data_IF_821358769718
#
_entry.id   IF_821358769718
#
_cell.length_a   1.000
_cell.length_b   1.000
_cell.length_c   1.000
_cell.angle_alpha   90.00
_cell.angle_beta   90.00
_cell.angle_gamma   90.00
#
_symmetry.space_group_name_H-M   'P 1'
#
loop_
_entity.id
_entity.type
_entity.pdbx_description
1 polymer ?
#
# COMPACT_ATOMS: atom_id res chain seq x y z
N UNK A 1 6.90 8.89 -64.90
CA UNK A 1 7.33 7.28 -64.99
C UNK A 1 7.32 7.00 -63.30
N UNK A 2 6.20 6.46 -62.34
CA UNK A 2 6.86 5.84 -61.24
C UNK A 2 7.60 6.67 -59.90
N UNK A 3 7.06 6.85 -58.66
CA UNK A 3 5.65 6.08 -57.88
C UNK A 3 5.78 6.16 -56.40
N UNK A 4 3.95 5.89 -55.94
CA UNK A 4 4.32 5.86 -54.56
C UNK A 4 5.50 6.59 -53.97
N UNK A 5 4.97 6.78 -52.79
CA UNK A 5 4.78 6.43 -51.19
C UNK A 5 4.58 7.87 -50.34
N UNK A 6 3.47 7.86 -49.82
CA UNK A 6 2.72 8.51 -48.13
C UNK A 6 3.37 8.06 -47.23
N UNK A 7 4.10 8.70 -46.51
CA UNK A 7 4.68 7.84 -45.05
C UNK A 7 4.23 8.98 -44.18
N UNK A 8 3.01 9.08 -43.55
CA UNK A 8 2.61 9.80 -42.30
C UNK A 8 3.29 9.38 -41.50
N UNK A 9 3.90 8.98 -40.59
CA UNK A 9 4.46 8.39 -39.08
C UNK A 9 3.99 8.93 -37.85
N UNK A 10 2.91 9.10 -37.64
CA UNK A 10 2.50 9.51 -36.28
C UNK A 10 3.46 9.23 -34.92
N UNK A 11 4.21 10.03 -34.58
CA UNK A 11 5.00 10.12 -33.58
C UNK A 11 3.57 10.40 -32.97
N UNK A 12 2.86 8.96 -31.83
CA UNK A 12 1.93 9.36 -31.17
C UNK A 12 2.53 8.33 -29.59
N UNK A 13 3.77 8.55 -29.01
CA UNK A 13 4.18 8.21 -27.93
C UNK A 13 4.01 8.59 -26.64
N UNK A 14 3.02 8.52 -26.14
CA UNK A 14 2.72 9.45 -24.45
C UNK A 14 3.31 8.21 -23.63
N UNK A 15 4.51 8.43 -23.10
CA UNK A 15 4.80 7.07 -22.04
C UNK A 15 3.57 6.99 -21.32
N UNK A 16 3.05 6.20 -20.78
CA UNK A 16 2.15 5.59 -20.04
C UNK A 16 2.96 5.77 -18.64
N UNK A 17 2.88 7.15 -17.75
CA UNK A 17 3.43 6.90 -16.56
C UNK A 17 2.94 5.53 -15.53
N UNK A 18 3.99 5.30 -15.12
CA UNK A 18 3.67 4.42 -13.87
C UNK A 18 3.26 5.12 -12.55
N UNK A 19 1.95 5.49 -12.71
CA UNK A 19 1.37 5.91 -12.03
C UNK A 19 0.83 4.85 -10.94
N UNK A 20 0.32 5.04 -9.73
CA UNK A 20 -0.18 4.04 -8.58
C UNK A 20 -1.76 3.91 -9.22
N UNK A 21 -2.54 2.80 -8.72
CA UNK A 21 -3.47 2.24 -9.38
C UNK A 21 -4.37 2.68 -7.81
N UNK A 22 -5.03 3.71 -8.24
CA UNK A 22 -6.17 4.42 -6.54
C UNK A 22 -7.28 3.25 -6.57
N UNK A 23 -7.84 2.49 -7.73
CA UNK A 23 -9.00 2.15 -7.23
C UNK A 23 -9.36 0.61 -7.75
N UNK A 24 -9.62 -0.34 -7.08
CA UNK A 24 -9.36 -1.85 -7.24
C UNK A 24 -10.06 -2.10 -8.95
N UNK A 25 -10.70 -1.55 -9.59
CA UNK A 25 -10.60 -1.72 -11.37
C UNK A 25 -9.31 -1.03 -11.86
N UNK A 26 -8.85 -0.54 -11.74
CA UNK A 26 -7.68 -0.26 -11.95
C UNK A 26 -6.53 -0.91 -11.66
N UNK A 27 -6.75 -1.24 -10.84
CA UNK A 27 -5.63 -2.84 -9.62
C UNK A 27 -5.38 -3.98 -11.14
N UNK A 28 -6.66 -4.52 -10.90
CA UNK A 28 -7.52 -5.36 -11.56
C UNK A 28 -6.78 -5.79 -13.18
N UNK A 29 -6.83 -4.30 -13.86
CA UNK A 29 -5.96 -4.53 -15.00
C UNK A 29 -4.87 -4.18 -15.44
N UNK A 30 -4.11 -4.24 -13.96
CA UNK A 30 -2.94 -3.72 -14.27
C UNK A 30 -1.88 -4.57 -13.34
N UNK A 31 -1.18 -5.81 -12.75
CA UNK A 31 -1.28 -6.80 -12.32
C UNK A 31 0.52 -6.84 -11.89
N UNK A 32 1.02 -6.51 -12.73
CA UNK A 32 2.73 -6.99 -12.85
C UNK A 32 3.36 -5.80 -12.75
N UNK A 33 3.09 -4.21 -12.25
CA UNK A 33 3.87 -3.69 -11.74
C UNK A 33 3.64 -3.18 -10.22
N UNK A 34 2.53 -3.33 -9.62
CA UNK A 34 2.05 -3.27 -8.50
C UNK A 34 2.53 -4.00 -7.07
N UNK A 35 3.85 -4.61 -7.02
CA UNK A 35 4.24 -5.56 -6.71
C UNK A 35 5.31 -5.29 -5.72
N UNK A 36 5.53 -5.99 -4.13
CA UNK A 36 6.19 -5.66 -3.46
C UNK A 36 7.58 -6.91 -3.60
N UNK A 37 7.32 -7.42 -4.63
CA UNK A 37 8.29 -8.89 -5.06
C UNK A 37 8.60 -9.07 -6.64
N UNK A 38 9.87 -9.15 -7.18
CA UNK A 38 9.90 -9.21 -8.71
C UNK A 38 9.02 -10.75 -9.70
N UNK A 39 8.67 -11.86 -8.74
CA UNK A 39 8.03 -12.96 -9.61
C UNK A 39 6.71 -13.29 -8.88
N UNK A 40 5.60 -13.59 -9.76
CA UNK A 40 4.34 -14.13 -9.40
C UNK A 40 3.56 -12.56 -9.04
N UNK A 41 2.82 -12.30 -9.89
CA UNK A 41 2.56 -10.97 -10.05
C UNK A 41 0.97 -10.52 -10.27
N UNK A 42 0.76 -11.38 -10.83
CA UNK A 42 -0.92 -11.65 -11.36
C UNK A 42 -1.78 -11.69 -9.86
N UNK A 43 -2.67 -11.01 -9.80
CA UNK A 43 -3.80 -11.77 -8.80
C UNK A 43 -4.62 -12.31 -10.10
N UNK A 44 -5.58 -13.04 -10.01
CA UNK A 44 -6.36 -14.14 -10.31
C UNK A 44 -7.81 -13.52 -10.46
N UNK A 45 -8.43 -12.81 -11.06
CA UNK A 45 -9.30 -12.11 -10.62
C UNK A 45 -11.05 -12.41 -10.10
N UNK A 46 -10.66 -13.66 -10.24
CA UNK A 46 -11.73 -15.21 -10.18
C UNK A 46 -11.49 -15.56 -8.66
N UNK A 47 -10.83 -15.77 -8.26
CA UNK A 47 -10.56 -16.36 -7.20
C UNK A 47 -10.02 -15.34 -5.86
N UNK A 48 -9.50 -14.09 -5.73
CA UNK A 48 -9.07 -12.69 -5.24
C UNK A 48 -10.23 -12.59 -4.65
N UNK A 49 -10.04 -12.28 -2.92
CA UNK A 49 -10.97 -11.32 -2.26
C UNK A 49 -9.99 -9.64 -2.41
N UNK A 50 -10.66 -8.42 -2.87
CA UNK A 50 -10.12 -7.31 -2.74
C UNK A 50 -11.70 -6.62 -1.92
N UNK A 51 -11.50 -5.60 -1.37
CA UNK A 51 -11.91 -4.57 -0.52
C UNK A 51 -11.73 -3.36 -0.90
N UNK A 52 -13.24 -2.84 -1.83
CA UNK A 52 -12.93 -1.46 -2.60
C UNK A 52 -12.51 0.03 -1.52
N UNK A 53 -11.19 -0.29 -1.01
CA UNK A 53 -11.09 0.73 -0.39
C UNK A 53 -9.99 1.95 -1.25
N UNK A 54 -9.98 2.98 -0.97
CA UNK A 54 -10.17 4.07 -2.01
C UNK A 54 -8.63 4.63 -1.38
N UNK A 55 -7.28 4.40 -2.04
CA UNK A 55 -6.33 4.70 -2.00
C UNK A 55 -6.38 6.22 -1.63
N UNK A 56 -5.77 7.00 -0.46
CA UNK A 56 -5.68 8.41 -0.29
C UNK A 56 -3.91 8.57 -0.04
N UNK A 57 -3.60 9.26 -0.43
CA UNK A 57 -2.07 9.68 -1.18
C UNK A 57 -1.49 10.29 -0.07
N UNK A 58 -0.29 9.96 0.48
CA UNK A 58 0.69 10.33 0.83
C UNK A 58 1.85 10.79 -0.22
N UNK A 59 2.50 12.31 0.31
CA UNK A 59 3.40 13.16 -0.46
C UNK A 59 4.33 13.61 -0.13
N UNK A 60 4.15 13.79 2.09
CA UNK A 60 4.85 14.53 2.38
C UNK A 60 5.06 14.04 3.93
N UNK A 61 5.88 14.46 4.55
CA UNK A 61 6.14 13.81 6.15
C UNK A 61 5.96 12.76 6.57
N UNK A 62 5.64 12.38 7.88
CA UNK A 62 5.57 10.88 8.43
C UNK A 62 4.32 10.95 8.60
N UNK A 63 3.65 10.72 7.64
CA UNK A 63 2.42 11.01 7.95
C UNK A 63 1.60 9.80 7.12
N UNK A 64 2.18 8.65 7.15
CA UNK A 64 1.72 7.30 6.48
C UNK A 64 0.68 6.88 7.44
N UNK A 65 0.16 6.70 8.45
CA UNK A 65 -0.20 6.61 9.74
C UNK A 65 -1.75 7.25 9.33
N UNK A 66 -1.45 8.65 9.37
CA UNK A 66 -2.99 9.29 8.18
C UNK A 66 -3.21 9.16 7.45
N UNK A 67 -2.72 8.61 6.19
CA UNK A 67 -2.80 8.41 4.73
C UNK A 67 -3.54 6.88 4.76
N UNK A 68 -3.11 6.16 5.82
CA UNK A 68 -3.69 4.42 5.89
C UNK A 68 -5.27 4.58 6.95
N UNK A 69 -5.13 5.65 7.63
CA UNK A 69 -6.59 6.10 8.45
C UNK A 69 -7.79 6.39 7.43
N UNK A 70 -7.17 7.58 6.70
CA UNK A 70 -8.11 7.89 5.87
C UNK A 70 -8.72 7.29 4.84
N UNK A 71 -7.87 6.26 4.36
CA UNK A 71 -8.44 4.87 3.34
C UNK A 71 -8.97 4.38 3.91
N UNK A 72 -9.15 3.76 4.98
CA UNK A 72 -9.83 3.26 5.51
C UNK A 72 -11.11 3.55 6.69
N UNK A 73 -11.36 4.89 6.84
CA UNK A 73 -12.54 5.86 7.43
C UNK A 73 -13.48 6.05 6.20
N UNK A 74 -12.89 6.49 4.78
CA UNK A 74 -13.79 6.48 3.62
C UNK A 74 -13.86 5.17 3.24
N UNK A 75 -13.41 3.74 3.42
CA UNK A 75 -14.28 2.37 3.26
C UNK A 75 -15.56 2.97 3.90
N UNK A 76 -15.71 2.72 5.55
CA UNK A 76 -16.54 2.21 5.96
C UNK A 76 -18.03 3.68 6.01
N UNK A 77 -17.62 5.02 5.75
CA UNK A 77 -18.30 6.11 5.43
C UNK A 77 -18.89 6.17 4.04
N UNK A 78 -18.83 5.26 3.17
CA UNK A 78 -18.76 5.63 1.79
C UNK A 78 -18.51 6.48 0.96
N UNK A 79 -17.93 7.26 1.27
CA UNK A 79 -17.47 8.47 0.73
C UNK A 79 -15.97 9.35 0.96
N UNK A 80 -15.24 9.84 0.23
CA UNK A 80 -13.59 10.38 0.18
C UNK A 80 -13.73 11.81 0.99
N UNK A 81 -14.29 11.52 2.25
CA UNK A 81 -14.65 13.04 2.67
C UNK A 81 -14.01 13.27 4.04
N UNK A 82 -12.51 12.35 4.23
CA UNK A 82 -11.73 12.60 5.03
C UNK A 82 -10.62 12.15 4.00
N UNK A 83 -9.24 13.01 4.38
CA UNK A 83 -7.95 13.46 3.92
C UNK A 83 -6.78 13.28 4.98
N UNK A 84 -5.87 12.18 4.21
CA UNK A 84 -4.79 11.92 5.71
C UNK A 84 -4.17 13.72 5.74
N UNK A 85 -4.14 14.19 4.65
CA UNK A 85 -3.57 15.61 4.78
C UNK A 85 -4.46 16.29 5.73
N UNK A 86 -5.47 16.24 5.90
CA UNK A 86 -6.40 17.11 6.95
C UNK A 86 -6.11 16.46 8.84
N UNK A 87 -5.99 15.09 8.16
CA UNK A 87 -5.54 14.47 9.86
C UNK A 87 -4.29 15.00 10.37
N UNK A 88 -3.31 14.61 9.24
CA UNK A 88 -1.86 15.40 9.57
C UNK A 88 -1.71 16.98 9.88
N UNK A 89 -2.69 17.49 9.24
CA UNK A 89 -2.35 19.04 9.50
C UNK A 89 -2.88 19.31 11.29
N UNK A 90 -4.40 19.20 11.42
CA UNK A 90 -5.16 19.25 12.56
C UNK A 90 -4.79 18.20 13.74
N UNK A 91 -4.34 16.94 13.89
CA UNK A 91 -3.54 16.32 14.81
C UNK A 91 -2.44 15.56 14.61
N UNK A 92 -1.20 16.59 14.25
CA UNK A 92 0.33 15.65 13.75
C UNK A 92 0.55 14.67 14.86
N UNK A 93 1.80 13.80 14.34
CA UNK A 93 1.79 12.78 15.51
C UNK A 93 2.52 13.38 16.50
N UNK A 94 2.32 13.00 17.58
CA UNK A 94 3.22 13.17 18.77
C UNK A 94 5.17 13.08 18.58
N UNK A 95 5.43 12.65 17.74
CA UNK A 95 6.45 12.20 17.77
C UNK A 95 7.42 12.27 16.13
N UNK A 96 7.78 12.78 15.59
CA UNK A 96 8.38 13.07 14.68
C UNK A 96 8.88 11.61 13.73
N UNK A 97 8.78 10.54 14.10
CA UNK A 97 8.65 8.91 13.93
C UNK A 97 7.04 8.69 12.69
N UNK A 98 6.20 9.29 13.41
CA UNK A 98 4.66 9.47 13.06
C UNK A 98 4.37 8.75 14.12
N UNK A 99 2.81 8.95 13.87
CA UNK A 99 1.75 8.13 14.53
C UNK A 99 2.27 7.00 15.32
N UNK A 100 1.56 6.68 16.48
CA UNK A 100 1.42 5.64 16.76
C UNK A 100 0.18 4.95 16.90
N UNK A 101 0.21 3.34 16.91
CA UNK A 101 -1.12 3.13 17.21
C UNK A 101 -2.29 3.19 17.95
N UNK A 102 -1.88 4.03 19.21
CA UNK A 102 -2.81 4.20 20.18
C UNK A 102 -3.43 5.59 19.48
N UNK A 103 -2.59 6.37 18.49
CA UNK A 103 -3.38 7.39 18.43
C UNK A 103 -4.02 7.38 17.08
N UNK A 104 -3.31 6.34 15.86
CA UNK A 104 -5.03 5.96 15.66
C UNK A 104 -5.59 5.19 15.56
N UNK A 105 -5.93 4.95 17.05
CA UNK A 105 -7.31 4.08 17.67
C UNK A 105 -7.97 5.50 17.97
N UNK A 106 -7.49 6.41 18.86
CA UNK A 106 -8.23 7.39 18.93
C UNK A 106 -8.87 8.34 17.81
N UNK A 107 -7.97 8.17 16.54
CA UNK A 107 -8.59 9.18 15.75
C UNK A 107 -9.55 8.62 14.65
N UNK A 108 -9.23 6.96 14.59
CA UNK A 108 -10.65 6.79 14.30
C UNK A 108 -11.94 6.38 14.93
N UNK A 109 -11.66 6.47 16.02
CA UNK A 109 -13.02 6.71 16.92
C UNK A 109 -13.39 7.69 16.55
N UNK A 110 -12.43 8.81 17.15
CA UNK A 110 -13.38 10.14 16.46
C UNK A 110 -13.86 10.91 14.95
N UNK A 111 -13.18 9.67 14.28
CA UNK A 111 -14.12 9.69 12.89
C UNK A 111 -15.32 8.84 12.98
N UNK A 112 -15.90 8.16 14.10
CA UNK A 112 -17.00 7.75 14.10
C UNK A 112 -16.87 5.98 14.04
N UNK A 113 -15.84 5.63 13.81
CA UNK A 113 -15.31 4.04 13.67
C UNK A 113 -15.54 3.53 14.99
N UNK A 114 -15.65 2.18 15.04
CA UNK A 114 -14.62 1.46 16.07
C UNK A 114 -13.67 0.81 15.62
N UNK A 115 -12.94 0.81 16.47
CA UNK A 115 -11.42 0.68 16.23
C UNK A 115 -10.75 -0.19 17.58
N UNK A 116 -10.32 -1.43 17.46
CA UNK A 116 -9.69 -1.94 18.19
C UNK A 116 -8.40 -3.13 17.91
N UNK A 117 -7.16 -2.38 18.58
CA UNK A 117 -6.29 -2.72 18.65
C UNK A 117 -6.17 -4.23 18.70
N UNK A 118 -5.32 -4.96 18.22
CA UNK A 118 -5.13 -6.72 18.39
C UNK A 118 -3.92 -7.13 17.99
N UNK A 119 -3.03 -8.49 18.24
CA UNK A 119 -2.65 -9.39 17.70
C UNK A 119 -3.41 -10.34 17.08
N UNK A 120 -2.66 -10.48 15.61
CA UNK A 120 -3.41 -11.19 14.78
C UNK A 120 -2.67 -12.27 14.18
N UNK A 121 -2.49 -13.40 14.56
CA UNK A 121 -1.52 -14.22 14.07
C UNK A 121 -2.22 -14.44 12.52
N UNK A 122 -1.14 -15.15 11.97
CA UNK A 122 -1.33 -15.50 10.64
C UNK A 122 -2.70 -16.75 10.32
N UNK A 123 -3.34 -16.24 9.28
CA UNK A 123 -4.56 -16.61 8.58
C UNK A 123 -5.92 -15.72 9.34
N UNK A 124 -5.33 -15.24 10.26
CA UNK A 124 -6.64 -14.53 11.17
C UNK A 124 -6.71 -13.08 10.35
N UNK A 125 -5.59 -12.56 9.01
CA UNK A 125 -5.66 -11.24 8.33
C UNK A 125 -7.10 -11.54 7.74
N UNK A 126 -7.03 -12.72 7.44
CA UNK A 126 -7.68 -13.13 5.97
C UNK A 126 -9.30 -13.30 6.58
N UNK A 127 -9.19 -13.95 7.66
CA UNK A 127 -10.79 -13.73 8.26
C UNK A 127 -11.56 -12.34 8.49
N UNK A 128 -10.24 -11.48 8.71
CA UNK A 128 -11.19 -10.32 8.91
C UNK A 128 -11.49 -9.80 7.79
N UNK A 129 -10.73 -10.10 6.46
CA UNK A 129 -10.90 -9.41 4.91
C UNK A 129 -12.34 -10.21 4.51
N UNK A 130 -12.23 -11.66 4.97
CA UNK A 130 -13.56 -12.16 4.23
C UNK A 130 -14.94 -11.80 5.12
N UNK A 131 -14.63 -11.37 6.37
CA UNK A 131 -15.78 -10.32 6.95
C UNK A 131 -16.16 -9.05 7.02
N UNK A 132 -14.89 -8.59 5.41
CA UNK A 132 -15.25 -7.55 5.26
C UNK A 132 -14.82 -6.08 5.56
N UNK A 133 -13.78 -6.45 6.83
CA UNK A 133 -13.02 -5.38 7.65
C UNK A 133 -11.10 -5.57 6.61
N UNK A 134 -10.93 -4.53 6.38
CA UNK A 134 -9.87 -4.20 6.00
C UNK A 134 -8.61 -3.93 7.73
N UNK A 135 -7.59 -4.21 7.18
CA UNK A 135 -7.10 -4.76 8.52
C UNK A 135 -5.41 -3.15 8.24
N UNK A 136 -5.38 -2.49 9.35
CA UNK A 136 -4.03 -1.56 9.16
C UNK A 136 -3.15 -2.28 10.25
N UNK A 137 -2.11 -2.41 9.71
CA UNK A 137 -1.05 -3.01 10.31
C UNK A 137 0.57 -2.67 10.12
N UNK A 138 1.32 -2.28 11.27
CA UNK A 138 2.45 -1.77 11.26
C UNK A 138 3.35 -3.05 10.61
N UNK A 139 4.73 -2.71 9.95
CA UNK A 139 5.52 -2.86 9.43
C UNK A 139 6.76 -2.32 9.40
N UNK A 140 8.11 -3.31 9.64
CA UNK A 140 9.39 -3.13 8.89
C UNK A 140 9.86 -3.32 8.35
N UNK A 141 10.31 -2.74 7.18
CA UNK A 141 10.67 -2.75 6.06
C UNK A 141 11.37 -2.61 5.36
N UNK A 142 12.68 -2.42 4.36
CA UNK A 142 13.40 -1.78 3.96
C UNK A 142 12.95 -0.05 2.87
N UNK A 143 13.61 1.01 3.55
CA UNK A 143 12.98 1.95 2.67
C UNK A 143 13.13 2.24 1.24
N UNK A 144 13.89 0.99 0.71
CA UNK A 144 14.23 1.15 -1.24
C UNK A 144 12.41 0.80 -1.42
N UNK A 145 11.35 -0.15 -0.64
CA UNK A 145 10.23 -0.52 -1.15
C UNK A 145 9.37 0.58 -1.00
N UNK A 146 9.71 1.97 -0.56
CA UNK A 146 8.92 2.34 0.10
C UNK A 146 8.97 4.24 -0.50
N UNK A 147 10.54 4.38 -0.42
CA UNK A 147 11.18 5.52 -0.38
C UNK A 147 11.79 5.59 -1.98
N UNK A 148 10.95 6.07 -3.16
CA UNK A 148 11.41 6.26 -4.52
C UNK A 148 12.71 7.23 -4.24
N UNK A 149 13.57 7.65 -3.05
CA UNK A 149 14.81 8.31 -3.21
C UNK A 149 15.82 7.87 -4.58
N UNK A 150 16.00 8.63 -5.66
CA UNK A 150 16.94 8.50 -6.33
C UNK A 150 18.01 7.74 -5.86
N UNK A 151 18.10 6.32 -6.57
CA UNK A 151 19.74 5.52 -5.80
C UNK A 151 20.40 6.38 -6.50
N UNK A 152 21.29 6.82 -4.60
CA UNK A 152 22.69 7.64 -5.16
C UNK A 152 23.78 7.22 -6.65
N UNK A 153 24.18 7.95 -7.24
CA UNK A 153 24.11 7.76 -9.13
C UNK A 153 22.66 7.22 -10.21
N UNK A 154 21.73 7.40 -9.78
CA UNK A 154 20.68 7.33 -10.33
C UNK A 154 20.31 8.16 -11.95
N UNK A 155 21.51 8.60 -12.19
CA UNK A 155 21.09 9.16 -13.74
C UNK A 155 21.23 8.54 -14.96
N UNK A 156 20.89 6.80 -14.78
CA UNK A 156 21.09 5.95 -15.71
C UNK A 156 19.67 5.25 -15.91
N UNK A 157 18.99 5.68 -17.15
CA UNK A 157 17.74 5.46 -17.72
C UNK A 157 17.53 3.64 -17.51
N UNK A 158 17.60 2.93 -16.59
CA UNK A 158 17.34 1.79 -16.25
C UNK A 158 15.89 1.07 -16.35
N UNK A 159 15.99 0.34 -17.40
CA UNK A 159 14.51 0.13 -18.23
C UNK A 159 14.00 -0.82 -16.83
N UNK A 160 12.67 -0.95 -16.63
CA UNK A 160 11.86 -1.15 -15.85
C UNK A 160 12.34 -2.56 -14.68
N UNK A 161 12.62 -3.88 -15.81
CA UNK A 161 13.10 -5.17 -15.79
C UNK A 161 14.26 -5.13 -14.69
N UNK A 162 15.54 -3.89 -14.97
CA UNK A 162 16.84 -4.26 -14.39
C UNK A 162 16.54 -3.07 -13.28
N UNK A 163 15.52 -2.40 -12.91
CA UNK A 163 15.33 -1.15 -11.91
C UNK A 163 14.79 -2.75 -10.75
N UNK A 164 14.07 -2.76 -11.38
CA UNK A 164 13.26 -4.04 -10.33
C UNK A 164 14.06 -4.88 -9.33
N UNK A 165 15.12 -5.78 -10.45
CA UNK A 165 16.07 -6.12 -9.96
C UNK A 165 16.87 -5.61 -8.81
N UNK A 166 17.10 -4.48 -9.28
CA UNK A 166 18.34 -4.09 -8.22
C UNK A 166 17.38 -3.21 -7.22
N UNK A 167 16.58 -3.27 -7.01
CA UNK A 167 15.52 -2.76 -5.94
C UNK A 167 15.59 -4.19 -5.17
N UNK A 168 14.84 -5.18 -5.71
CA UNK A 168 15.47 -6.64 -5.45
C UNK A 168 16.45 -6.57 -4.31
N UNK A 169 17.91 -6.73 -4.89
CA UNK A 169 19.04 -7.57 -4.36
C UNK A 169 18.83 -6.27 -3.19
N UNK A 170 19.13 -4.61 -3.66
CA UNK A 170 19.34 -3.92 -2.15
C UNK A 170 17.99 -4.26 -1.40
N UNK A 171 16.82 -4.27 -1.65
CA UNK A 171 16.05 -4.96 -0.13
C UNK A 171 16.52 -5.94 0.33
N UNK A 172 16.95 -7.65 -0.27
CA UNK A 172 17.30 -8.41 0.60
C UNK A 172 18.45 -8.09 1.07
N UNK A 173 19.44 -7.32 0.76
CA UNK A 173 20.66 -7.06 1.26
C UNK A 173 20.50 -6.73 2.43
N UNK A 174 19.66 -5.41 2.49
CA UNK A 174 19.14 -4.68 3.72
C UNK A 174 18.54 -5.24 4.57
N UNK A 175 17.26 -6.23 4.11
CA UNK A 175 16.77 -7.30 5.04
C UNK A 175 17.94 -7.67 6.40
N UNK A 176 18.85 -8.59 5.04
CA UNK A 176 20.02 -9.31 6.02
C UNK A 176 20.64 -8.56 6.67
N UNK A 177 21.11 -7.26 6.27
CA UNK A 177 22.01 -6.55 7.41
C UNK A 177 21.46 -5.78 8.23
N UNK A 178 20.27 -5.82 8.06
CA UNK A 178 19.22 -4.89 9.17
C UNK A 178 19.20 -3.18 8.66
N UNK A 179 19.67 -2.63 7.76
CA UNK A 179 19.89 -1.58 7.81
C UNK A 179 19.19 -0.79 6.31
N UNK A 180 18.28 0.17 6.93
CA UNK A 180 18.15 1.51 6.24
C UNK A 180 16.06 0.84 6.54
N UNK A 181 15.98 -0.35 7.12
CA UNK A 181 14.92 -0.68 7.40
C UNK A 181 14.10 0.49 8.44
N UNK A 182 12.28 1.01 8.01
CA UNK A 182 11.57 1.76 8.17
C UNK A 182 10.68 1.29 9.03
N UNK A 183 9.79 1.96 9.90
CA UNK A 183 8.08 1.67 10.59
C UNK A 183 7.23 2.19 9.44
N UNK A 184 6.55 1.55 9.11
CA UNK A 184 5.71 1.91 7.90
C UNK A 184 4.30 1.43 8.19
N UNK A 185 2.83 1.90 7.97
CA UNK A 185 1.49 1.23 8.26
C UNK A 185 1.43 1.00 7.08
N UNK A 186 0.52 -0.25 6.76
CA UNK A 186 0.19 -0.99 5.30
C UNK A 186 -1.80 -1.00 5.70
N UNK A 187 -2.03 -0.59 4.85
CA UNK A 187 -3.66 -1.33 4.83
C UNK A 187 -4.01 -2.81 4.31
N UNK A 188 -4.12 -3.64 4.71
CA UNK A 188 -4.72 -5.12 4.06
C UNK A 188 -6.11 -4.74 3.50
N UNK A 189 -6.26 -5.25 2.56
CA UNK A 189 -7.40 -4.91 1.81
C UNK A 189 -7.88 -5.75 0.81
N UNK A 190 -7.57 -7.34 0.81
CA UNK A 190 -7.48 -8.25 0.04
C UNK A 190 -6.24 -9.28 0.33
N UNK A 191 -6.77 -10.75 -0.11
CA UNK A 191 -6.09 -11.76 -0.53
C UNK A 191 -5.91 -12.86 -1.69
N UNK A 192 -5.17 -12.87 -2.57
CA UNK A 192 -5.49 -14.20 -3.33
C UNK A 192 -4.34 -15.17 -3.17
N UNK A 193 -4.40 -16.72 -2.86
CA UNK A 193 -3.71 -17.78 -2.67
C UNK A 193 -2.87 -17.41 -1.46
N UNK A 194 -1.67 -17.43 -1.76
CA UNK A 194 -0.69 -16.73 -1.34
C UNK A 194 -0.18 -15.50 -0.95
N UNK A 195 -0.85 -14.92 -1.34
CA UNK A 195 -1.01 -13.17 -1.64
C UNK A 195 -1.85 -12.71 -1.07
N UNK A 196 -1.05 -11.04 -0.60
CA UNK A 196 -2.26 -10.27 0.13
C UNK A 196 -1.57 -9.26 -0.33
N UNK A 197 -3.16 -8.56 -0.92
CA UNK A 197 -3.45 -7.00 -1.12
C UNK A 197 -3.45 -5.99 -0.37
N UNK A 198 -2.18 -4.67 -0.85
CA UNK A 198 -2.05 -3.86 0.53
C UNK A 198 -2.44 -2.40 -0.30
N UNK A 199 -2.93 -1.48 0.15
CA UNK A 199 -2.71 -0.56 -0.10
C UNK A 199 -1.32 0.37 0.92
N UNK A 200 -0.46 0.86 0.15
CA UNK A 200 0.51 1.25 0.37
C UNK A 200 0.41 3.49 0.33
N UNK A 201 0.28 3.60 1.48
CA UNK A 201 0.11 5.18 1.77
C UNK A 201 0.87 5.94 0.85
N UNK A 202 2.26 5.52 0.05
CA UNK A 202 2.76 6.45 -1.22
C UNK A 202 2.48 5.75 -2.58
N UNK A 203 2.52 4.71 -2.64
CA UNK A 203 2.41 3.42 -3.77
C UNK A 203 1.64 3.16 -4.15
N UNK A 204 0.01 3.11 -3.60
CA UNK A 204 -1.47 2.40 -4.13
C UNK A 204 -1.24 1.37 -3.44
N UNK A 205 -2.10 0.38 -4.61
CA UNK A 205 -2.68 -1.09 -4.21
C UNK A 205 -1.29 -1.54 -4.43
N UNK A 206 -0.70 -2.66 -3.88
CA UNK A 206 0.18 -3.19 -4.11
C UNK A 206 0.24 -4.84 -3.13
N UNK A 207 0.97 -5.78 -3.97
CA UNK A 207 0.89 -7.26 -3.54
C UNK A 207 2.33 -7.64 -3.12
N UNK A 208 1.88 -8.32 -1.55
CA UNK A 208 3.12 -9.26 -0.99
C UNK A 208 2.88 -10.67 -0.75
N UNK A 209 3.89 -11.66 -0.54
CA UNK A 209 3.59 -12.88 -0.10
C UNK A 209 3.01 -12.75 1.44
N UNK A 210 2.64 -13.95 1.96
CA UNK A 210 2.28 -14.08 3.38
C UNK A 210 2.90 -13.81 4.18
N UNK A 211 3.88 -14.91 3.92
CA UNK A 211 5.10 -15.10 4.34
C UNK A 211 6.22 -13.93 4.66
N UNK A 212 5.90 -13.16 3.45
CA UNK A 212 6.98 -11.88 3.57
C UNK A 212 6.28 -10.37 4.21
N UNK A 213 4.99 -10.77 4.55
CA UNK A 213 4.43 -9.43 5.40
C UNK A 213 4.29 -10.17 6.84
N UNK A 214 3.78 -11.22 7.13
CA UNK A 214 4.28 -12.09 8.43
C UNK A 214 5.51 -11.74 8.79
N UNK A 215 6.97 -11.71 8.14
CA UNK A 215 8.19 -11.50 8.72
C UNK A 215 8.41 -9.73 8.55
N UNK A 216 7.57 -8.91 8.29
CA UNK A 216 7.71 -7.68 8.64
C UNK A 216 6.96 -7.37 10.21
N UNK A 217 5.75 -7.91 10.00
CA UNK A 217 4.48 -7.34 10.73
C UNK A 217 5.72 -7.85 12.66
N UNK A 218 6.03 -9.11 12.52
CA UNK A 218 6.69 -9.44 13.56
C UNK A 218 7.95 -8.30 14.63
N UNK A 219 8.33 -7.74 13.90
CA UNK A 219 8.64 -6.42 14.56
C UNK A 219 7.78 -5.59 15.46
N UNK A 220 5.99 -5.82 15.71
CA UNK A 220 5.48 -5.08 16.15
C UNK A 220 4.39 -6.26 16.93
N UNK A 221 5.32 -7.24 16.66
CA UNK A 221 4.65 -8.49 17.52
C UNK A 221 2.82 -8.66 17.35
N UNK A 222 3.18 -8.68 15.43
CA UNK A 222 2.08 -9.14 14.81
C UNK A 222 0.67 -7.81 15.33
N UNK A 223 0.94 -7.10 15.57
CA UNK A 223 0.09 -5.63 16.04
C UNK A 223 -0.79 -5.50 15.13
N UNK A 224 -1.98 -5.12 15.02
CA UNK A 224 -2.90 -4.88 13.68
C UNK A 224 -4.18 -3.61 14.22
N UNK A 225 -4.71 -3.11 13.66
CA UNK A 225 -6.36 -2.35 14.11
C UNK A 225 -7.07 -2.83 13.30
N UNK A 226 -7.79 -3.49 13.48
CA UNK A 226 -9.37 -3.65 12.98
C UNK A 226 -10.27 -2.56 12.73
N UNK A 227 -10.96 -2.81 12.14
CA UNK A 227 -11.85 -1.51 12.52
C UNK A 227 -13.65 -2.31 11.74
N UNK A 228 -14.57 -1.54 12.39
CA UNK A 228 -16.12 -1.75 12.40
C UNK A 228 -16.59 -0.29 12.03
N UNK A 229 -17.80 -0.36 11.29
CA UNK A 229 -18.88 0.29 11.26
C UNK A 229 -19.35 0.88 12.53
N UNK A 230 -19.64 2.13 13.00
CA UNK A 230 -20.71 1.71 14.48
C UNK A 230 -21.70 1.16 14.23
N UNK A 231 -22.24 0.65 15.90
CA UNK A 231 -23.08 0.15 15.73
C UNK A 231 -24.46 1.04 15.03
N UNK A 232 -25.27 0.39 14.33
CA UNK A 232 -26.53 0.89 13.83
C UNK A 232 -27.36 0.73 14.70
N UNK A 233 -27.71 2.14 15.43
CA UNK A 233 -29.14 2.21 16.49
C UNK A 233 -30.28 1.83 15.30
N UNK A 234 -31.09 1.24 16.07
CA UNK A 234 -32.25 0.58 15.83
C UNK A 234 -33.26 1.71 15.99
#
# INVERSE_FOLDING_TARGET
MRGLAVLALAAGAVGCAITPSSDVSTFAERTAANSFEVFDRLVTPEQALVLPVVHDRQTQGPACGAHALASVVNYWQGGQTVTGREIFSETPPARETGYSMAELVALAQAQGLLASPVRLAEGAVIEELERGRPVLVPVRLPAVYIQHRVLPGGDIPLVGMVRNAVIDRAGYVSELGGMGMVAHYLVVVGHDEDRIVVVEPIGGYRTISSRKLERYRRAFGDAAIVFSAPPQSD
#
